data_IF_387732718628
#
_entry.id   IF_387732718628
#
_cell.length_a   1.000
_cell.length_b   1.000
_cell.length_c   1.000
_cell.angle_alpha   90.00
_cell.angle_beta   90.00
_cell.angle_gamma   90.00
#
_symmetry.space_group_name_H-M   'P 1'
#
loop_
_entity.id
_entity.type
_entity.pdbx_description
1 polymer ?
#
# COMPACT_ATOMS: atom_id res chain seq x y z
N UNK A 1 23.72 2.89 66.83
CA UNK A 1 22.27 2.79 66.99
C UNK A 1 21.44 3.12 65.63
N UNK A 2 20.68 4.48 66.29
CA UNK A 2 20.17 5.10 65.36
C UNK A 2 21.09 5.99 63.88
N UNK A 3 22.25 5.98 63.77
CA UNK A 3 22.27 6.08 62.38
C UNK A 3 22.58 4.58 61.42
N UNK A 4 22.44 3.68 61.63
CA UNK A 4 22.93 2.24 60.99
C UNK A 4 20.97 2.01 60.52
N UNK A 5 20.13 2.18 61.12
CA UNK A 5 18.63 2.72 61.11
C UNK A 5 18.14 3.42 59.71
N UNK A 6 18.74 4.68 60.27
CA UNK A 6 19.14 5.62 59.11
C UNK A 6 19.45 5.35 57.69
N UNK A 7 20.46 4.85 57.26
CA UNK A 7 21.08 4.04 56.72
C UNK A 7 20.35 2.98 55.39
N UNK A 8 19.83 1.93 56.70
CA UNK A 8 18.76 0.87 55.87
C UNK A 8 17.76 1.50 55.48
N UNK A 9 16.97 2.40 55.92
CA UNK A 9 15.42 3.12 55.35
C UNK A 9 15.82 3.91 54.31
N UNK A 10 16.85 4.46 54.07
CA UNK A 10 17.68 4.93 52.92
C UNK A 10 17.41 3.32 51.70
N UNK A 11 18.08 2.92 51.84
CA UNK A 11 18.25 1.56 50.91
C UNK A 11 16.60 0.69 50.95
N UNK A 12 16.20 0.67 51.66
CA UNK A 12 14.60 0.15 51.29
C UNK A 12 13.88 1.29 50.32
N UNK A 13 14.24 2.24 50.19
CA UNK A 13 13.41 3.01 49.69
C UNK A 13 14.41 2.82 48.34
N UNK A 14 15.69 3.42 48.09
CA UNK A 14 15.96 3.04 46.86
C UNK A 14 15.81 2.00 46.17
N UNK A 15 15.63 0.66 46.38
CA UNK A 15 15.28 -0.34 45.87
C UNK A 15 13.58 -0.45 45.97
N UNK A 16 13.01 0.12 46.17
CA UNK A 16 11.29 0.65 45.67
C UNK A 16 11.47 0.78 44.82
N UNK A 17 12.35 2.26 44.79
CA UNK A 17 11.83 3.02 43.60
C UNK A 17 12.53 2.49 42.36
N UNK A 18 13.36 1.61 42.09
CA UNK A 18 14.07 0.93 41.49
C UNK A 18 13.04 -0.12 40.95
N UNK A 19 12.01 -0.88 41.53
CA UNK A 19 11.16 -1.83 41.39
C UNK A 19 10.35 -1.02 40.31
N UNK A 20 9.93 -0.17 41.17
CA UNK A 20 8.78 1.06 40.48
C UNK A 20 8.78 1.10 38.87
N UNK A 21 10.48 1.37 39.08
CA UNK A 21 10.24 1.76 37.46
C UNK A 21 10.67 1.23 36.75
N UNK A 22 11.47 -0.26 37.24
CA UNK A 22 11.67 -1.39 36.19
C UNK A 22 10.19 -2.09 35.86
N UNK A 23 9.12 -2.04 36.95
CA UNK A 23 7.52 -1.98 36.86
C UNK A 23 6.77 -1.27 35.68
N UNK A 24 7.76 -0.21 35.68
CA UNK A 24 7.15 0.83 34.79
C UNK A 24 7.12 0.79 33.47
N UNK A 25 8.73 0.70 33.25
CA UNK A 25 9.58 -0.12 32.00
C UNK A 25 8.76 -1.45 31.25
N UNK A 26 8.42 -2.16 32.18
CA UNK A 26 8.11 -3.48 31.72
C UNK A 26 6.59 -3.66 30.94
N UNK A 27 5.94 -2.45 31.73
CA UNK A 27 4.69 -2.19 31.19
C UNK A 27 4.41 -1.53 30.06
N UNK A 28 5.43 -0.64 30.05
CA UNK A 28 5.56 -0.01 28.47
C UNK A 28 6.21 -0.96 27.90
N UNK A 29 7.08 -1.68 27.70
CA UNK A 29 7.45 -2.92 26.76
C UNK A 29 6.25 -3.48 26.37
N UNK A 30 5.65 -4.16 27.34
CA UNK A 30 4.64 -5.03 26.93
C UNK A 30 3.28 -4.32 26.38
N UNK A 31 2.81 -3.23 26.22
CA UNK A 31 1.79 -2.38 25.78
C UNK A 31 2.58 -1.78 24.52
N UNK A 32 3.44 -1.57 24.06
CA UNK A 32 4.11 -1.38 22.42
C UNK A 32 4.24 -2.54 22.06
N UNK A 33 4.81 -3.77 22.18
CA UNK A 33 4.76 -5.06 21.77
C UNK A 33 3.12 -5.60 21.27
N UNK A 34 2.32 -4.98 22.21
CA UNK A 34 0.82 -5.49 22.06
C UNK A 34 0.56 -4.79 20.65
N UNK A 35 0.69 -3.16 20.65
CA UNK A 35 0.43 -2.36 19.84
C UNK A 35 1.17 -2.39 18.59
N UNK A 36 1.88 -2.88 18.28
CA UNK A 36 3.06 -3.60 17.09
C UNK A 36 2.15 -4.53 16.55
N UNK A 37 1.81 -5.56 17.70
CA UNK A 37 1.22 -6.69 17.10
C UNK A 37 -0.19 -6.13 16.31
N UNK A 38 -1.32 -5.15 17.15
CA UNK A 38 -2.71 -5.24 16.57
C UNK A 38 -2.20 -4.28 15.32
N UNK A 39 -1.20 -3.48 15.01
CA UNK A 39 -1.30 -2.64 13.81
C UNK A 39 -0.88 -4.03 12.71
N UNK A 40 0.64 -4.72 13.14
CA UNK A 40 0.96 -6.25 12.23
C UNK A 40 -0.70 -6.53 11.65
N UNK A 41 -1.68 -6.84 12.53
CA UNK A 41 -2.58 -8.43 12.04
C UNK A 41 -3.66 -6.90 11.69
N UNK A 42 -3.89 -5.66 11.60
CA UNK A 42 -4.64 -4.60 10.64
C UNK A 42 -3.97 -4.40 9.38
N UNK A 43 -2.83 -4.72 9.20
CA UNK A 43 -2.24 -3.98 8.07
C UNK A 43 -2.82 -5.35 7.09
N UNK A 44 -2.24 -6.47 7.89
CA UNK A 44 -2.50 -8.11 7.23
C UNK A 44 -3.90 -8.38 6.58
N UNK A 45 -4.95 -7.57 7.66
CA UNK A 45 -6.33 -8.01 7.14
C UNK A 45 -6.74 -6.97 5.96
N UNK A 46 -5.81 -5.79 6.41
CA UNK A 46 -6.81 -4.37 5.26
C UNK A 46 -5.47 -5.15 2.96
N UNK A 47 -4.63 -5.39 3.87
CA UNK A 47 -4.32 -6.24 2.19
C UNK A 47 -4.92 -7.30 1.75
N UNK A 48 -5.71 -8.47 2.41
CA UNK A 48 -6.19 -9.78 1.87
C UNK A 48 -7.56 -9.05 1.61
N UNK A 49 -8.07 -8.32 1.99
CA UNK A 49 -9.48 -7.58 2.03
C UNK A 49 -9.16 -6.74 0.88
N UNK A 50 -8.55 -6.37 0.35
CA UNK A 50 -8.62 -5.28 -0.62
C UNK A 50 -8.11 -6.29 -2.01
N UNK A 51 -7.31 -7.77 -1.70
CA UNK A 51 -7.57 -8.65 -2.77
C UNK A 51 -8.73 -9.30 -2.78
N UNK A 52 -9.35 -9.88 -1.66
CA UNK A 52 -10.58 -10.59 -2.13
C UNK A 52 -11.57 -9.67 -2.75
N UNK A 53 -11.27 -7.99 -2.21
CA UNK A 53 -12.66 -7.31 -2.83
C UNK A 53 -12.63 -6.73 -4.17
N UNK A 54 -11.63 -6.74 -4.91
CA UNK A 54 -11.04 -6.10 -6.29
C UNK A 54 -11.84 -6.96 -6.85
N UNK A 55 -12.94 -6.32 -7.89
CA UNK A 55 -13.78 -6.92 -9.04
C UNK A 55 -13.53 -5.73 -10.74
N UNK A 56 -13.71 -6.53 -11.11
CA UNK A 56 -13.69 -5.95 -12.50
C UNK A 56 -15.06 -5.24 -13.05
N UNK A 57 -14.74 -3.76 -12.25
CA UNK A 57 -16.04 -3.05 -12.45
C UNK A 57 -16.07 -2.20 -14.45
N UNK A 58 -16.93 -1.93 -14.68
CA UNK A 58 -16.88 -1.50 -15.96
C UNK A 58 -18.24 -0.47 -16.46
N UNK A 59 -18.79 -0.09 -14.84
CA UNK A 59 -19.56 0.78 -14.96
C UNK A 59 -18.83 2.02 -14.05
N UNK A 60 -18.36 3.17 -14.23
CA UNK A 60 -17.62 4.34 -13.91
C UNK A 60 -18.37 5.53 -13.72
N UNK A 61 -17.83 6.06 -12.46
CA UNK A 61 -18.49 7.62 -12.58
C UNK A 61 -17.85 8.72 -13.54
N UNK A 62 -18.57 9.63 -13.62
CA UNK A 62 -17.83 10.57 -14.42
C UNK A 62 -17.58 12.16 -13.67
N UNK A 63 -16.82 11.66 -12.65
CA UNK A 63 -16.07 12.04 -11.82
C UNK A 63 -14.56 12.52 -12.06
N UNK A 64 -13.76 13.33 -12.60
CA UNK A 64 -12.17 13.34 -12.52
C UNK A 64 -11.33 12.78 -11.51
N UNK A 65 -10.68 11.73 -11.72
CA UNK A 65 -9.82 11.24 -10.91
C UNK A 65 -8.53 12.68 -10.41
N UNK A 66 -8.93 12.71 -8.53
CA UNK A 66 -7.79 13.37 -8.14
C UNK A 66 -5.91 12.58 -8.59
N UNK A 67 -5.09 13.54 -8.95
CA UNK A 67 -3.88 13.44 -9.02
C UNK A 67 -2.85 12.23 -8.12
N UNK A 68 -3.38 13.16 -7.34
CA UNK A 68 -2.20 11.78 -6.28
C UNK A 68 -3.05 10.91 -5.82
N UNK A 69 -3.85 9.98 -6.65
CA UNK A 69 -4.73 8.72 -6.32
C UNK A 69 -3.78 8.13 -7.85
N UNK A 70 -4.07 9.15 -8.98
CA UNK A 70 -2.81 8.61 -10.15
C UNK A 70 -1.60 8.44 -9.92
N UNK A 71 -0.81 9.31 -9.00
CA UNK A 71 0.50 9.10 -8.92
C UNK A 71 0.43 8.23 -8.07
N UNK A 72 -0.10 7.55 -7.01
CA UNK A 72 -0.56 6.80 -6.12
C UNK A 72 -0.35 5.04 -7.35
N UNK A 73 -1.61 4.50 -7.51
CA UNK A 73 -1.60 4.11 -8.51
C UNK A 73 -0.55 3.81 -9.56
N UNK A 74 0.01 4.68 -10.22
CA UNK A 74 1.64 4.56 -11.48
C UNK A 74 2.07 4.32 -9.97
N UNK A 75 2.77 4.42 -8.54
CA UNK A 75 3.81 3.53 -8.27
C UNK A 75 3.52 2.56 -7.82
N UNK A 76 2.26 2.07 -7.47
CA UNK A 76 2.37 0.65 -7.20
C UNK A 76 2.54 0.06 -8.48
N UNK A 77 1.99 0.42 -9.47
CA UNK A 77 2.66 -0.01 -11.07
C UNK A 77 3.97 -0.37 -11.26
N UNK A 78 4.75 0.65 -11.11
CA UNK A 78 6.36 0.73 -11.07
C UNK A 78 6.97 -0.37 -9.63
N UNK A 79 6.28 -0.19 -8.96
CA UNK A 79 6.79 -1.73 -7.63
C UNK A 79 6.47 -2.70 -8.07
N UNK A 80 5.70 -3.40 -9.17
CA UNK A 80 5.26 -4.92 -9.57
C UNK A 80 7.11 -5.30 -9.89
N UNK A 81 7.04 -6.79 -9.53
CA UNK A 81 7.96 -7.66 -9.59
C UNK A 81 8.57 -7.68 -11.17
N UNK A 82 9.59 -7.72 -11.43
CA UNK A 82 9.81 -8.07 -13.56
C UNK A 82 10.74 -9.21 -13.51
N UNK A 83 11.21 -9.87 -14.24
CA UNK A 83 12.05 -10.46 -14.81
C UNK A 83 13.93 -9.82 -14.47
N UNK A 84 14.37 -10.45 -13.59
CA UNK A 84 16.02 -9.73 -13.84
C UNK A 84 15.99 -8.45 -13.44
N UNK A 85 14.70 -7.94 -12.48
CA UNK A 85 14.32 -6.13 -12.24
C UNK A 85 14.72 -5.49 -13.93
N UNK A 86 14.16 -6.03 -14.79
CA UNK A 86 13.93 -5.34 -15.97
C UNK A 86 13.53 -4.17 -16.37
N UNK A 87 12.09 -4.31 -15.30
CA UNK A 87 10.85 -2.85 -15.81
C UNK A 87 10.61 -2.54 -17.00
N UNK A 88 10.11 -4.06 -17.77
CA UNK A 88 9.70 -2.98 -18.99
C UNK A 88 8.73 -2.16 -19.37
N UNK A 89 7.77 -1.74 -17.95
CA UNK A 89 6.57 -1.45 -18.60
C UNK A 89 7.05 0.33 -18.93
N UNK A 90 5.98 0.79 -19.69
CA UNK A 90 5.59 2.33 -19.31
C UNK A 90 4.14 2.60 -19.30
N UNK A 91 3.87 3.06 -18.21
CA UNK A 91 2.79 3.88 -18.41
C UNK A 91 2.19 4.99 -19.01
N UNK A 92 0.73 5.24 -19.72
CA UNK A 92 0.66 6.26 -20.27
C UNK A 92 -0.95 6.88 -20.12
N UNK A 93 -0.91 7.77 -19.14
CA UNK A 93 -2.49 8.35 -18.55
C UNK A 93 -3.16 8.79 -19.67
N UNK A 94 -3.92 8.81 -20.11
CA UNK A 94 -5.14 9.38 -21.23
C UNK A 94 -6.48 9.71 -20.46
N UNK A 95 -6.30 11.22 -20.88
CA UNK A 95 -7.41 11.80 -20.14
C UNK A 95 -8.12 12.83 -21.43
N UNK A 96 -7.82 12.69 -22.12
CA UNK A 96 -8.10 13.10 -23.93
C UNK A 96 -9.41 12.84 -24.17
N UNK A 97 -10.97 13.31 -24.05
CA UNK A 97 -12.10 12.23 -24.72
C UNK A 97 -12.18 11.76 -26.07
N UNK A 98 -11.40 12.71 -27.21
CA UNK A 98 -11.47 12.22 -28.42
C UNK A 98 -10.41 11.09 -28.72
N UNK A 99 -9.09 10.88 -27.55
CA UNK A 99 -8.40 9.65 -27.81
C UNK A 99 -9.07 8.47 -27.26
N UNK A 100 -9.60 8.62 -25.86
CA UNK A 100 -10.77 7.40 -24.79
C UNK A 100 -11.51 7.58 -26.05
N UNK A 101 -12.50 7.91 -26.76
CA UNK A 101 -13.01 7.90 -27.80
C UNK A 101 -12.48 6.56 -28.85
N UNK A 102 -11.78 6.81 -29.26
CA UNK A 102 -10.72 6.84 -30.53
C UNK A 102 -10.71 4.93 -29.89
N UNK A 103 -9.93 4.76 -29.06
CA UNK A 103 -9.92 3.62 -27.95
C UNK A 103 -10.90 2.78 -28.18
N UNK A 104 -12.34 3.34 -27.17
CA UNK A 104 -13.53 2.74 -27.20
C UNK A 104 -13.96 2.42 -28.48
N UNK A 105 -13.83 2.76 -29.97
CA UNK A 105 -14.17 2.07 -31.42
C UNK A 105 -13.30 1.27 -31.27
N UNK A 106 -12.14 1.41 -31.45
CA UNK A 106 -11.11 0.08 -32.12
C UNK A 106 -11.12 -0.78 -31.24
N UNK A 107 -11.31 -0.93 -29.66
CA UNK A 107 -10.94 -2.34 -29.43
C UNK A 107 -12.26 -2.44 -28.89
N UNK A 108 -12.81 -4.18 -28.54
CA UNK A 108 -13.83 -4.48 -28.89
C UNK A 108 -14.26 -4.98 -27.35
N UNK A 109 -13.39 -5.01 -26.05
CA UNK A 109 -13.75 -5.01 -25.05
C UNK A 109 -13.63 -4.10 -24.43
N UNK A 110 -13.35 -2.90 -24.51
CA UNK A 110 -12.96 -1.42 -23.95
C UNK A 110 -14.21 -0.45 -23.98
N UNK A 111 -15.30 -0.90 -24.12
CA UNK A 111 -16.34 0.69 -24.56
C UNK A 111 -16.79 0.84 -23.27
N UNK A 112 -16.22 0.57 -22.08
CA UNK A 112 -16.29 1.56 -21.19
C UNK A 112 -15.55 2.75 -21.41
N UNK A 113 -14.57 2.75 -21.92
CA UNK A 113 -14.12 4.11 -22.16
C UNK A 113 -14.51 5.57 -22.66
N UNK A 114 -15.62 5.22 -23.13
CA UNK A 114 -16.85 6.05 -23.80
C UNK A 114 -17.10 6.58 -22.47
N UNK A 115 -17.27 6.71 -21.45
CA UNK A 115 -17.58 6.98 -20.04
C UNK A 115 -16.55 7.43 -18.72
N UNK A 116 -15.78 7.09 -18.92
CA UNK A 116 -14.42 7.23 -18.22
C UNK A 116 -13.58 8.42 -18.04
N UNK A 117 -13.64 9.19 -17.18
CA UNK A 117 -12.58 10.08 -17.09
C UNK A 117 -11.19 9.64 -17.19
N UNK A 118 -10.34 8.85 -17.36
CA UNK A 118 -8.80 8.61 -17.62
C UNK A 118 -8.71 7.19 -17.92
N UNK A 119 -7.69 6.68 -18.40
CA UNK A 119 -7.48 5.19 -18.85
C UNK A 119 -5.73 5.20 -18.28
N UNK A 120 -5.41 4.12 -17.97
CA UNK A 120 -4.11 3.88 -17.88
C UNK A 120 -3.96 2.72 -18.69
N UNK A 121 -2.53 3.30 -19.63
CA UNK A 121 -2.23 2.26 -20.69
C UNK A 121 -0.87 1.93 -20.13
N UNK A 122 -1.18 0.55 -19.77
CA UNK A 122 0.33 -0.02 -19.79
C UNK A 122 1.08 -0.32 -20.79
N UNK A 123 2.35 -0.15 -21.42
CA UNK A 123 3.29 -0.50 -22.34
C UNK A 123 3.88 -1.78 -22.26
N UNK A 124 4.51 -1.95 -22.59
CA UNK A 124 6.07 -3.08 -22.75
C UNK A 124 6.99 -2.81 -23.56
N UNK A 125 8.03 -2.66 -23.45
CA UNK A 125 9.32 -2.80 -24.23
C UNK A 125 9.63 -4.17 -24.70
N UNK A 126 9.29 -4.96 -25.31
CA UNK A 126 9.69 -6.42 -25.93
C UNK A 126 11.38 -6.29 -26.13
N UNK A 127 12.11 -5.42 -26.46
CA UNK A 127 13.02 -5.73 -26.25
C UNK A 127 14.21 -6.05 -25.11
N UNK A 128 13.78 -5.42 -23.89
CA UNK A 128 14.23 -5.35 -22.17
C UNK A 128 13.78 -6.85 -21.73
N UNK A 129 12.80 -7.21 -22.04
CA UNK A 129 12.60 -8.30 -21.36
C UNK A 129 11.59 -9.48 -22.08
N UNK A 130 11.86 -10.79 -22.33
CA UNK A 130 11.55 -11.36 -22.99
C UNK A 130 9.90 -12.44 -22.12
N UNK A 131 10.11 -11.73 -20.92
CA UNK A 131 8.78 -11.50 -19.97
C UNK A 131 8.24 -10.55 -19.99
N UNK A 132 7.99 -9.27 -20.91
CA UNK A 132 7.71 -7.85 -21.04
C UNK A 132 6.12 -8.46 -20.39
N UNK A 133 5.11 -9.30 -21.27
CA UNK A 133 3.98 -9.79 -20.79
C UNK A 133 3.08 -9.87 -19.35
N UNK A 134 4.15 -10.67 -18.88
CA UNK A 134 4.20 -11.40 -17.43
C UNK A 134 4.40 -9.69 -16.62
N UNK A 135 5.29 -8.99 -16.41
CA UNK A 135 6.06 -8.30 -16.17
C UNK A 135 4.87 -6.95 -16.20
N UNK A 136 4.39 -6.73 -17.32
CA UNK A 136 3.09 -5.67 -17.76
C UNK A 136 1.72 -6.25 -16.76
N UNK A 137 1.36 -7.35 -16.92
CA UNK A 137 0.73 -8.14 -16.05
C UNK A 137 0.41 -8.03 -14.77
N UNK A 138 1.85 -8.15 -14.02
CA UNK A 138 1.76 -7.58 -12.33
C UNK A 138 1.49 -6.47 -12.29
N UNK A 139 2.39 -5.30 -13.29
CA UNK A 139 2.21 -4.19 -12.96
C UNK A 139 1.04 -3.70 -13.27
N UNK A 140 0.06 -4.18 -13.80
CA UNK A 140 -1.33 -3.80 -14.01
C UNK A 140 -2.35 -3.91 -12.79
N UNK A 141 -1.65 -5.64 -12.52
CA UNK A 141 -2.82 -5.87 -10.93
C UNK A 141 -2.20 -4.87 -9.81
N UNK A 142 -0.94 -4.53 -10.11
CA UNK A 142 -0.75 -3.32 -8.38
C UNK A 142 -1.51 -2.34 -8.95
N UNK A 143 -1.57 -2.06 -9.97
CA UNK A 143 -2.57 -0.37 -10.20
C UNK A 143 -4.03 -1.16 -9.94
N UNK A 144 -4.63 -2.45 -10.33
CA UNK A 144 -5.73 -2.58 -10.62
C UNK A 144 -6.38 -2.68 -8.18
N UNK A 145 -5.41 -2.94 -7.79
CA UNK A 145 -5.75 -3.13 -6.41
C UNK A 145 -5.18 -1.76 -5.42
N UNK A 146 -4.24 -0.93 -6.03
CA UNK A 146 -4.22 0.35 -5.63
C UNK A 146 -5.52 0.96 -6.04
N UNK A 147 -6.02 0.99 -7.36
CA UNK A 147 -7.14 1.81 -7.75
C UNK A 147 -8.48 1.31 -6.40
N UNK A 148 -8.76 -0.16 -6.43
CA UNK A 148 -9.34 -0.66 -5.23
C UNK A 148 -9.40 -0.35 -4.04
N UNK A 149 -7.91 -0.01 -3.51
CA UNK A 149 -7.74 0.58 -2.04
C UNK A 149 -7.96 2.11 -1.76
N UNK A 150 -8.17 2.91 -3.12
CA UNK A 150 -8.35 4.23 -3.12
C UNK A 150 -9.89 4.88 -2.99
N UNK A 151 -10.57 3.56 -3.77
CA UNK A 151 -12.22 3.94 -3.51
C UNK A 151 -12.32 4.33 -5.34
#
# INVERSE_FOLDING_TARGET
>A
MKFILKKMKKWNTFYLLLVVVLAIVILKTSCMEDQKQDEATLKSKAVLENISERKSVRKYLSKSVEEDKIDAMLKAGMAAPSGMDRRPWEFVVVTDRVALDSMAAKLPYAKMLTSVPLAIVVCGDTTLSSYWYLDCSAATQNILLAAEALG
#
